data_IF_129025214151
#
_entry.id   IF_129025214151
#
_cell.length_a   1.000
_cell.length_b   1.000
_cell.length_c   1.000
_cell.angle_alpha   90.00
_cell.angle_beta   90.00
_cell.angle_gamma   90.00
#
_symmetry.space_group_name_H-M   'P 1'
#
loop_
_entity.id
_entity.type
_entity.pdbx_description
1 polymer ?
#
# COMPACT_ATOMS: atom_id res chain seq x y z
N UNK A 1 8.59 -35.89 -8.06
CA UNK A 1 8.65 -35.05 -8.51
C UNK A 1 6.94 -34.52 -8.90
N UNK A 2 6.35 -33.67 -8.11
CA UNK A 2 5.22 -32.99 -8.39
C UNK A 2 5.44 -32.97 -9.81
N UNK A 3 3.86 -33.48 -10.90
CA UNK A 3 3.25 -33.80 -12.08
C UNK A 3 2.87 -32.17 -12.73
N UNK A 4 3.09 -32.21 -13.75
CA UNK A 4 2.73 -30.54 -14.47
C UNK A 4 1.42 -30.08 -13.82
N UNK A 5 0.45 -30.90 -13.59
CA UNK A 5 -0.99 -30.24 -13.23
C UNK A 5 -1.00 -29.44 -11.62
N UNK A 6 -0.03 -30.20 -10.81
CA UNK A 6 0.68 -29.89 -9.59
C UNK A 6 1.19 -28.47 -9.15
N UNK A 7 1.66 -28.28 -10.36
CA UNK A 7 2.81 -27.77 -10.23
C UNK A 7 1.80 -26.03 -11.05
N UNK A 8 1.58 -26.15 -11.95
CA UNK A 8 0.06 -25.36 -12.50
C UNK A 8 -1.31 -24.87 -11.20
N UNK A 9 -1.59 -25.59 -10.47
CA UNK A 9 -2.05 -25.19 -9.40
C UNK A 9 -1.54 -24.97 -8.27
N UNK A 10 -0.08 -24.99 -7.99
CA UNK A 10 0.90 -24.03 -7.29
C UNK A 10 0.87 -22.43 -8.15
N UNK A 11 1.68 -22.75 -9.08
CA UNK A 11 1.53 -21.05 -10.28
C UNK A 11 -0.12 -20.34 -9.68
N UNK A 12 -0.71 -21.13 -9.97
CA UNK A 12 -2.42 -20.34 -9.93
C UNK A 12 -2.37 -20.01 -8.55
N UNK A 13 -2.41 -20.76 -7.10
CA UNK A 13 -2.70 -20.31 -5.98
C UNK A 13 -1.21 -18.91 -5.72
N UNK A 14 -0.21 -18.78 -5.95
CA UNK A 14 0.78 -17.90 -5.92
C UNK A 14 -0.10 -16.26 -6.54
N UNK A 15 0.01 -16.31 -7.76
CA UNK A 15 -0.38 -15.55 -9.02
C UNK A 15 -2.05 -14.70 -7.95
N UNK A 16 -2.97 -15.50 -7.17
CA UNK A 16 -3.67 -15.16 -6.58
C UNK A 16 -3.84 -13.97 -5.40
N UNK A 17 -2.66 -15.26 -4.80
CA UNK A 17 -1.76 -14.74 -3.32
C UNK A 17 -1.59 -12.92 -3.43
N UNK A 18 -0.70 -13.20 -5.19
CA UNK A 18 -0.03 -11.50 -5.35
C UNK A 18 -1.10 -10.60 -5.69
N UNK A 19 -2.25 -10.47 -6.22
CA UNK A 19 -2.98 -10.23 -6.70
C UNK A 19 -3.61 -9.60 -5.80
N UNK A 20 -4.07 -10.04 -4.65
CA UNK A 20 -5.17 -9.66 -3.39
C UNK A 20 -3.93 -9.09 -2.77
N UNK A 21 -2.94 -9.60 -2.56
CA UNK A 21 -1.34 -8.42 -1.89
C UNK A 21 -1.69 -7.46 -2.32
N UNK A 22 -1.43 -7.02 -3.62
CA UNK A 22 -1.24 -6.29 -4.55
C UNK A 22 -2.75 -5.07 -4.36
N UNK A 23 -3.76 -5.67 -4.32
CA UNK A 23 -4.74 -4.61 -3.55
C UNK A 23 -4.78 -3.99 -2.78
N UNK A 24 -4.79 -4.99 -1.85
CA UNK A 24 -4.78 -4.46 -0.39
C UNK A 24 -3.54 -3.25 0.02
N UNK A 25 -2.25 -3.68 -0.65
CA UNK A 25 -1.41 -2.49 -1.06
C UNK A 25 -1.79 -1.19 -1.46
N UNK A 26 -2.78 -1.29 -2.61
CA UNK A 26 -3.20 -0.01 -3.31
C UNK A 26 -4.42 0.50 -2.03
N UNK A 27 -4.90 -0.30 -1.96
CA UNK A 27 -6.50 0.53 -1.00
C UNK A 27 -5.61 0.88 0.32
N UNK A 28 -4.64 0.74 0.47
CA UNK A 28 -3.56 1.17 1.86
C UNK A 28 -2.81 2.89 1.08
N UNK A 29 -3.11 3.40 0.14
CA UNK A 29 -2.65 4.32 -0.77
C UNK A 29 -2.68 5.95 -0.11
N UNK A 30 -1.68 6.56 -0.02
CA UNK A 30 -1.96 7.51 0.41
C UNK A 30 -3.23 8.87 0.03
N UNK A 31 -3.30 8.41 -0.93
CA UNK A 31 -5.02 9.14 -1.53
C UNK A 31 -6.56 8.74 -1.35
N UNK A 32 -5.88 7.42 -0.53
CA UNK A 32 -7.29 6.59 0.20
C UNK A 32 -7.91 6.64 1.31
N UNK A 33 -9.18 7.59 1.47
CA UNK A 33 -9.43 7.59 3.11
C UNK A 33 -10.51 6.90 3.91
N UNK A 34 -9.82 5.62 4.61
CA UNK A 34 -10.82 4.80 5.40
C UNK A 34 -11.75 5.79 6.53
N UNK A 35 -11.35 6.38 7.40
CA UNK A 35 -11.78 7.39 8.48
C UNK A 35 -12.66 8.42 7.53
N UNK A 36 -13.89 8.45 7.32
CA UNK A 36 -14.25 9.73 6.72
C UNK A 36 -15.13 11.12 7.73
N UNK A 37 -14.96 10.14 8.94
CA UNK A 37 -15.67 10.57 10.38
C UNK A 37 -15.25 11.57 11.22
N UNK A 38 -14.06 10.92 11.67
CA UNK A 38 -12.86 11.99 12.46
C UNK A 38 -11.82 12.26 11.87
N UNK A 39 -11.36 11.88 10.50
CA UNK A 39 -10.19 12.59 9.88
C UNK A 39 -10.94 12.84 8.29
N UNK A 40 -11.73 13.60 7.97
CA UNK A 40 -12.56 14.01 6.68
C UNK A 40 -11.29 14.60 5.86
N UNK A 41 -10.18 15.78 6.34
CA UNK A 41 -9.23 16.14 6.09
C UNK A 41 -7.58 15.89 6.05
N UNK A 42 -7.50 14.58 5.94
CA UNK A 42 -6.18 13.89 6.86
C UNK A 42 -4.91 14.36 6.08
N UNK A 43 -4.74 15.53 4.86
CA UNK A 43 -3.42 16.47 4.38
C UNK A 43 -3.68 17.58 5.50
N UNK A 44 -4.63 17.71 6.18
CA UNK A 44 -4.53 18.76 7.37
C UNK A 44 -3.03 18.66 8.26
N UNK A 45 -2.83 17.76 8.30
CA UNK A 45 -2.20 17.28 9.59
C UNK A 45 -0.26 16.74 8.87
N UNK A 46 -0.49 17.21 7.38
CA UNK A 46 1.10 16.79 7.05
C UNK A 46 1.42 17.95 6.57
N UNK A 47 2.92 17.80 7.84
CA UNK A 47 4.04 19.40 7.81
C UNK A 47 4.60 19.47 6.87
N UNK A 48 4.80 20.64 6.64
CA UNK A 48 5.94 20.91 5.41
C UNK A 48 7.12 20.32 5.63
N UNK A 49 7.53 19.38 4.61
CA UNK A 49 9.16 18.57 4.41
C UNK A 49 9.02 17.22 4.70
N UNK A 50 7.49 16.85 4.43
CA UNK A 50 6.91 15.24 4.83
C UNK A 50 6.75 14.82 3.31
N UNK A 51 7.69 13.93 3.64
CA UNK A 51 7.28 12.48 2.43
C UNK A 51 5.77 12.34 2.67
N UNK A 52 5.03 11.89 1.53
CA UNK A 52 3.68 11.60 1.59
C UNK A 52 3.92 10.92 0.32
N UNK A 53 4.85 10.71 -0.78
CA UNK A 53 4.85 9.82 -1.64
C UNK A 53 4.93 7.89 -1.26
N UNK A 54 4.43 7.47 -1.89
CA UNK A 54 5.33 5.98 -1.66
C UNK A 54 6.97 5.27 -1.66
N UNK A 55 7.07 6.18 -2.64
CA UNK A 55 8.59 6.14 -3.40
C UNK A 55 9.68 7.35 -3.83
N UNK A 56 10.68 7.57 -3.33
CA UNK A 56 11.75 8.79 -3.81
C UNK A 56 12.69 7.74 -3.87
N UNK A 57 12.84 7.66 -5.30
CA UNK A 57 14.49 7.45 -5.84
C UNK A 57 15.63 8.12 -5.48
N UNK A 58 15.59 9.71 -5.25
CA UNK A 58 16.83 10.38 -4.82
C UNK A 58 16.26 11.39 -4.16
N UNK A 59 15.15 11.62 -3.77
CA UNK A 59 14.46 12.72 -2.65
C UNK A 59 15.04 12.23 -1.46
N UNK A 60 15.68 13.07 -0.44
CA UNK A 60 16.06 12.66 0.88
C UNK A 60 14.70 13.75 1.82
N UNK A 61 13.93 13.11 2.26
CA UNK A 61 12.83 14.29 3.26
C UNK A 61 13.44 13.71 4.99
N UNK A 62 12.96 15.30 5.58
CA UNK A 62 13.67 15.29 6.92
C UNK A 62 12.04 14.08 8.15
N UNK A 63 11.07 13.89 7.52
CA UNK A 63 10.13 13.08 7.72
C UNK A 63 9.22 12.31 6.58
N UNK A 64 8.86 11.37 7.28
CA UNK A 64 7.69 10.40 6.59
C UNK A 64 6.29 10.45 6.99
N UNK A 65 5.11 10.47 5.74
CA UNK A 65 4.29 10.66 6.70
C UNK A 65 3.76 9.09 6.82
N UNK A 66 3.30 9.21 8.00
CA UNK A 66 2.42 8.04 8.97
C UNK A 66 0.97 8.27 9.16
N UNK A 67 0.20 6.78 8.46
CA UNK A 67 -1.54 7.28 8.54
C UNK A 67 -1.37 6.19 10.12
N UNK A 68 -1.68 6.99 11.23
CA UNK A 68 -2.02 6.57 12.06
C UNK A 68 -3.74 6.42 12.41
N UNK A 69 -4.64 6.82 11.71
CA UNK A 69 -6.11 6.89 11.38
C UNK A 69 -6.31 6.15 10.65
N UNK A 70 -6.16 4.90 9.84
CA UNK A 70 -7.09 4.86 9.05
C UNK A 70 -8.99 4.36 9.35
#
# INVERSE_FOLDING_TARGET
MAGPAAQAAKNKARQIFMKNWYLTRLARGPDVIWDRKNNPTPWNNVEPGTNTKMMSVNQQFDKQYKRDRL
#
